data_IF_268007968097
#
_entry.id   IF_268007968097
#
_cell.length_a   1.000
_cell.length_b   1.000
_cell.length_c   1.000
_cell.angle_alpha   90.00
_cell.angle_beta   90.00
_cell.angle_gamma   90.00
#
_symmetry.space_group_name_H-M   'P 1'
#
loop_
_entity.id
_entity.type
_entity.pdbx_description
1 polymer ?
#
# COMPACT_ATOMS: atom_id res chain seq x y z
N UNK A 1 41.93 23.25 47.29
CA UNK A 1 41.02 22.10 46.87
C UNK A 1 40.84 22.99 45.07
N UNK A 2 41.63 22.77 44.06
CA UNK A 2 41.15 22.97 42.99
C UNK A 2 40.91 21.97 41.71
N UNK A 3 39.78 21.96 41.92
CA UNK A 3 39.49 21.07 40.84
C UNK A 3 39.57 21.47 39.25
N UNK A 4 40.49 20.65 38.50
CA UNK A 4 40.40 20.55 37.04
C UNK A 4 39.45 19.87 36.37
N UNK A 5 38.53 20.41 35.74
CA UNK A 5 37.50 20.55 34.80
C UNK A 5 38.44 20.11 33.07
N UNK A 6 38.94 18.94 32.93
CA UNK A 6 39.18 18.40 31.86
C UNK A 6 38.30 18.15 30.78
N UNK A 7 38.07 19.24 29.54
CA UNK A 7 37.11 19.38 28.74
C UNK A 7 37.69 18.54 27.62
N UNK A 8 37.95 17.40 27.14
CA UNK A 8 37.67 16.27 26.03
C UNK A 8 37.24 16.92 25.47
N UNK A 9 38.11 17.58 24.23
CA UNK A 9 37.40 17.87 22.76
C UNK A 9 36.93 16.47 22.14
N UNK A 10 36.00 16.33 22.16
CA UNK A 10 35.26 15.05 21.19
C UNK A 10 35.59 15.98 19.68
N UNK A 11 36.69 16.01 19.27
CA UNK A 11 37.23 15.81 17.26
C UNK A 11 36.00 14.77 17.17
N UNK A 12 35.51 15.62 16.57
CA UNK A 12 34.10 15.26 15.37
C UNK A 12 35.57 14.72 13.70
N UNK A 13 35.21 13.56 14.19
CA UNK A 13 36.15 13.03 12.77
C UNK A 13 35.26 13.31 11.65
N UNK A 14 35.00 14.46 11.06
CA UNK A 14 34.28 14.41 9.33
C UNK A 14 35.14 13.71 8.60
N UNK A 15 34.87 12.07 8.68
CA UNK A 15 34.99 11.25 7.52
C UNK A 15 34.81 11.93 6.19
N UNK A 16 35.66 12.53 5.28
CA UNK A 16 35.07 12.93 3.93
C UNK A 16 34.77 11.56 3.37
N UNK A 17 33.43 11.61 3.37
CA UNK A 17 32.51 10.55 2.84
C UNK A 17 32.85 10.78 1.03
N UNK A 18 33.71 9.52 0.41
CA UNK A 18 33.75 8.86 -1.19
C UNK A 18 32.68 9.06 -1.56
N UNK A 19 32.26 10.24 -2.69
CA UNK A 19 31.21 10.19 -3.76
C UNK A 19 31.27 9.05 -4.39
N UNK A 20 31.82 8.07 -4.20
CA UNK A 20 31.32 7.24 -4.60
C UNK A 20 30.25 5.48 -3.87
N UNK A 21 30.15 5.29 -4.69
CA UNK A 21 28.98 3.78 -3.88
C UNK A 21 30.03 2.90 -3.79
N UNK A 22 29.57 2.14 -2.27
CA UNK A 22 30.10 1.30 -1.69
C UNK A 22 29.38 -0.01 -2.36
N UNK A 23 30.42 -1.02 -2.61
CA UNK A 23 30.09 -2.35 -3.57
C UNK A 23 28.86 -3.23 -2.08
N UNK A 24 28.94 -3.31 -1.48
CA UNK A 24 28.47 -3.38 -0.16
C UNK A 24 26.90 -3.25 0.19
N UNK A 25 27.20 -1.66 -0.34
CA UNK A 25 25.45 -0.96 -0.20
C UNK A 25 24.44 -0.97 -1.77
N UNK A 26 24.88 -1.68 -2.97
CA UNK A 26 24.69 -1.66 -4.07
C UNK A 26 23.13 -2.61 -4.47
N UNK A 27 22.04 -1.96 -4.55
CA UNK A 27 20.80 -2.15 -4.52
C UNK A 27 20.65 -2.90 -6.10
N UNK A 28 21.35 -4.74 -5.89
CA UNK A 28 20.96 -5.46 -7.09
C UNK A 28 19.77 -5.38 -7.95
N UNK A 29 18.39 -5.04 -7.08
CA UNK A 29 17.28 -5.49 -8.17
C UNK A 29 17.50 -3.85 -8.67
N UNK A 30 17.81 -3.02 -8.61
CA UNK A 30 17.55 -1.18 -9.09
C UNK A 30 18.90 -1.81 -10.46
N UNK A 31 19.42 -2.92 -10.46
CA UNK A 31 20.11 -3.07 -11.85
C UNK A 31 18.92 -3.93 -12.94
N UNK A 32 17.86 -3.92 -12.51
CA UNK A 32 16.85 -4.89 -13.17
C UNK A 32 15.18 -4.22 -13.24
N UNK A 33 14.69 -4.37 -14.64
CA UNK A 33 13.29 -3.64 -15.21
C UNK A 33 12.62 -4.22 -14.25
N UNK A 34 12.36 -5.58 -13.49
CA UNK A 34 11.36 -6.49 -13.10
C UNK A 34 10.63 -7.20 -14.16
N UNK A 35 10.98 -6.97 -15.64
CA UNK A 35 10.62 -7.64 -16.39
C UNK A 35 11.29 -9.05 -16.91
N UNK A 36 12.16 -9.68 -16.37
CA UNK A 36 13.39 -10.58 -16.23
C UNK A 36 11.53 -12.47 -16.40
N UNK A 37 12.36 -12.50 -17.40
CA UNK A 37 11.99 -14.50 -16.97
C UNK A 37 9.91 -14.15 -17.59
N UNK A 38 9.51 -12.96 -18.31
CA UNK A 38 7.98 -13.24 -18.87
C UNK A 38 7.13 -12.91 -17.69
N UNK A 39 7.35 -11.74 -16.81
CA UNK A 39 6.01 -11.10 -16.13
C UNK A 39 5.70 -10.72 -17.22
N UNK A 40 4.79 -9.90 -15.94
CA UNK A 40 3.02 -9.62 -16.89
C UNK A 40 3.43 -8.31 -17.56
N UNK A 41 3.35 -8.60 -18.80
CA UNK A 41 3.28 -7.51 -19.91
C UNK A 41 2.35 -5.72 -19.77
N UNK A 42 0.87 -6.07 -18.50
CA UNK A 42 0.79 -4.45 -18.23
C UNK A 42 1.20 -4.09 -16.91
N UNK A 43 2.55 -5.01 -16.88
CA UNK A 43 3.24 -3.25 -15.67
C UNK A 43 4.02 -3.04 -16.31
N UNK A 44 4.73 -1.56 -16.16
CA UNK A 44 5.49 -1.00 -16.29
C UNK A 44 7.07 -1.57 -16.16
N UNK A 45 8.00 -1.46 -17.07
CA UNK A 45 9.20 -1.28 -16.90
C UNK A 45 9.96 -0.49 -15.59
N UNK A 46 10.54 -0.70 -14.33
CA UNK A 46 11.38 0.02 -13.81
C UNK A 46 12.74 0.29 -14.42
N UNK A 47 13.06 1.82 -14.14
CA UNK A 47 14.36 2.18 -14.19
C UNK A 47 15.52 1.12 -13.62
N UNK A 48 16.75 1.56 -14.02
CA UNK A 48 18.05 0.54 -13.79
C UNK A 48 18.82 1.69 -13.42
N UNK A 49 19.93 1.28 -12.36
CA UNK A 49 20.85 2.41 -11.96
C UNK A 49 21.81 1.32 -11.23
N UNK A 50 23.07 1.10 -11.88
CA UNK A 50 24.17 0.68 -11.07
C UNK A 50 24.62 1.32 -9.68
N UNK A 51 24.44 2.35 -9.53
CA UNK A 51 25.03 3.54 -8.59
C UNK A 51 23.75 3.75 -7.77
N UNK A 52 23.35 3.23 -7.46
CA UNK A 52 21.96 3.31 -6.70
C UNK A 52 21.28 4.61 -6.86
N UNK A 53 20.97 5.28 -7.87
CA UNK A 53 20.79 6.77 -8.38
C UNK A 53 21.25 7.55 -8.03
N UNK A 54 22.25 7.37 -7.07
CA UNK A 54 23.25 8.25 -6.68
C UNK A 54 23.46 9.80 -7.42
N UNK A 55 22.93 9.32 -9.01
CA UNK A 55 23.17 10.71 -9.79
C UNK A 55 22.02 10.90 -10.33
N UNK A 56 21.17 10.25 -10.35
CA UNK A 56 20.01 10.59 -10.05
C UNK A 56 19.45 12.15 -10.83
N UNK A 57 19.77 12.80 -9.95
CA UNK A 57 19.58 14.52 -10.20
C UNK A 57 20.86 15.07 -10.56
N UNK A 58 21.60 14.63 -11.51
CA UNK A 58 22.47 14.99 -12.08
C UNK A 58 21.85 16.24 -13.30
N UNK A 59 22.53 17.15 -13.54
CA UNK A 59 22.26 18.73 -14.39
C UNK A 59 20.61 18.93 -13.98
N UNK A 60 19.81 18.75 -12.58
CA UNK A 60 18.71 18.85 -12.14
C UNK A 60 19.06 20.28 -11.38
N UNK A 61 17.80 20.78 -10.65
CA UNK A 61 17.67 21.84 -9.66
C UNK A 61 17.85 20.94 -8.42
N UNK A 62 18.53 20.77 -7.65
CA UNK A 62 18.15 20.37 -6.24
C UNK A 62 17.91 20.61 -5.48
N UNK A 63 16.88 19.81 -4.39
CA UNK A 63 15.84 20.43 -3.01
C UNK A 63 16.84 20.58 -2.29
N UNK A 64 18.08 20.23 -1.88
CA UNK A 64 19.16 20.63 -1.03
C UNK A 64 18.96 21.10 0.48
N UNK A 65 17.53 20.27 1.12
CA UNK A 65 16.73 20.62 2.29
C UNK A 65 16.27 21.51 2.33
N UNK A 66 15.65 22.42 1.02
CA UNK A 66 14.54 23.64 0.61
C UNK A 66 13.30 23.26 0.07
N UNK A 67 12.58 23.77 0.33
CA UNK A 67 11.13 24.08 -0.36
C UNK A 67 10.96 24.63 -1.89
N UNK A 68 11.48 23.93 -2.67
CA UNK A 68 11.45 24.57 -4.19
C UNK A 68 10.24 24.22 -4.76
N UNK A 69 9.48 25.42 -4.84
CA UNK A 69 8.58 25.90 -5.11
C UNK A 69 8.20 25.06 -6.55
N UNK A 70 9.35 25.46 -7.50
CA UNK A 70 9.11 25.80 -8.85
C UNK A 70 9.42 24.06 -9.41
N UNK A 71 9.73 22.92 -8.53
CA UNK A 71 10.23 21.79 -8.51
C UNK A 71 11.51 21.58 -8.70
N UNK A 72 11.87 20.75 -8.07
CA UNK A 72 13.65 20.27 -8.28
C UNK A 72 13.45 18.54 -7.78
N UNK A 73 14.67 17.96 -7.79
CA UNK A 73 15.44 16.75 -7.35
C UNK A 73 15.70 16.76 -6.26
N UNK A 74 15.84 15.46 -5.51
CA UNK A 74 16.13 15.17 -4.68
C UNK A 74 17.39 14.24 -4.02
N UNK A 75 18.74 14.94 -4.74
CA UNK A 75 20.13 13.99 -4.18
C UNK A 75 20.32 13.01 -3.36
N UNK A 76 19.11 12.86 -2.08
CA UNK A 76 18.91 11.81 -1.34
C UNK A 76 17.45 11.30 -2.50
N UNK A 77 18.28 9.60 -2.72
CA UNK A 77 17.38 9.24 -4.22
C UNK A 77 15.70 8.90 -3.43
N UNK A 78 15.15 9.72 -3.27
CA UNK A 78 14.04 9.74 -3.03
C UNK A 78 12.74 10.20 -4.52
N UNK A 79 13.75 10.83 -5.73
CA UNK A 79 12.93 11.01 -6.46
C UNK A 79 12.69 12.47 -7.00
N UNK A 80 12.04 12.96 -8.84
CA UNK A 80 11.57 14.17 -8.78
C UNK A 80 10.74 14.52 -7.86
N UNK A 81 10.81 15.78 -7.33
CA UNK A 81 9.41 16.50 -6.95
C UNK A 81 9.02 17.19 -7.86
N UNK A 82 7.55 16.80 -8.02
CA UNK A 82 6.45 18.24 -8.96
C UNK A 82 6.97 19.82 -8.34
N UNK A 83 6.24 20.28 -9.28
CA UNK A 83 6.35 21.90 -8.88
C UNK A 83 5.23 22.20 -8.20
N UNK A 84 4.47 22.93 -7.11
CA UNK A 84 3.44 23.00 -6.18
C UNK A 84 2.07 22.96 -7.29
N UNK A 85 1.97 23.53 -7.99
CA UNK A 85 1.16 23.68 -9.33
C UNK A 85 0.82 22.46 -9.71
N UNK A 86 1.53 21.51 -9.64
CA UNK A 86 1.44 20.23 -10.06
C UNK A 86 1.54 18.81 -9.36
N UNK A 87 1.16 19.41 -8.00
CA UNK A 87 0.34 18.24 -6.60
C UNK A 87 -0.25 17.53 -7.40
N UNK A 88 -0.23 16.19 -6.74
CA UNK A 88 -1.43 15.20 -6.90
C UNK A 88 -2.86 15.28 -6.28
N UNK A 89 -3.82 15.30 -6.54
CA UNK A 89 -4.70 15.39 -5.46
C UNK A 89 -5.86 14.34 -5.97
N UNK A 90 -6.08 13.50 -5.08
CA UNK A 90 -7.54 12.56 -5.63
C UNK A 90 -8.87 12.73 -4.94
N UNK A 91 -9.88 12.12 -5.37
CA UNK A 91 -11.08 12.67 -4.70
C UNK A 91 -11.76 11.07 -5.19
N UNK A 92 -12.99 10.21 -4.20
CA UNK A 92 -13.29 9.23 -4.59
C UNK A 92 -14.39 9.88 -4.74
N UNK A 93 -15.32 9.64 -5.87
CA UNK A 93 -16.70 10.11 -6.22
C UNK A 93 -17.81 8.99 -6.44
N UNK A 94 -17.27 7.38 -5.95
CA UNK A 94 -18.09 6.77 -5.71
C UNK A 94 -17.24 5.48 -4.93
N UNK A 95 -17.75 4.45 -4.30
CA UNK A 95 -18.59 5.24 -2.79
C UNK A 95 -18.60 6.48 -2.45
N UNK A 96 -19.75 6.52 -2.15
CA UNK A 96 -19.68 8.21 -0.63
C UNK A 96 -21.29 8.16 0.13
N UNK A 97 -20.71 8.47 1.06
CA UNK A 97 -21.70 8.53 2.49
C UNK A 97 -23.30 8.61 2.54
N UNK A 98 -23.67 9.23 1.14
CA UNK A 98 -24.64 9.57 0.93
C UNK A 98 -25.48 9.20 -0.09
N UNK A 99 -25.04 7.66 -0.66
CA UNK A 99 -25.01 6.98 -2.12
C UNK A 99 -25.06 5.49 -1.27
N UNK A 100 -25.85 5.11 -1.01
CA UNK A 100 -26.01 3.77 -0.74
C UNK A 100 -25.53 2.49 -1.68
N UNK A 101 -24.73 1.57 -1.17
CA UNK A 101 -24.16 -0.01 -1.52
C UNK A 101 -24.86 -0.70 -1.36
N UNK A 102 -25.39 -2.01 -2.47
CA UNK A 102 -25.72 -2.70 -1.79
C UNK A 102 -24.83 -4.40 -1.54
N UNK A 103 -25.55 -4.96 -0.59
CA UNK A 103 -24.69 -5.79 -0.09
C UNK A 103 -24.90 -6.95 -0.94
N UNK A 104 -23.80 -7.71 -1.27
CA UNK A 104 -23.67 -9.04 -2.00
C UNK A 104 -24.00 -8.29 -4.21
N UNK A 105 -23.63 -7.09 -4.20
CA UNK A 105 -23.67 -6.26 -5.77
C UNK A 105 -22.28 -6.07 -5.89
N UNK A 106 -22.08 -6.65 -7.36
CA UNK A 106 -20.97 -6.03 -7.60
C UNK A 106 -21.26 -4.38 -7.93
N UNK A 107 -20.58 -3.69 -7.61
CA UNK A 107 -19.73 -2.44 -8.19
C UNK A 107 -18.45 -1.92 -8.50
N UNK A 108 -18.35 -0.58 -8.77
CA UNK A 108 -17.03 0.27 -9.40
C UNK A 108 -16.68 1.12 -8.25
N UNK A 109 -15.58 1.37 -7.50
CA UNK A 109 -14.92 2.61 -6.91
C UNK A 109 -14.87 3.03 -8.12
N UNK A 110 -14.90 4.76 -8.03
CA UNK A 110 -15.15 5.45 -9.02
C UNK A 110 -14.08 7.00 -8.25
N UNK A 111 -12.41 6.80 -8.75
CA UNK A 111 -11.15 7.77 -8.31
C UNK A 111 -11.50 8.76 -9.48
N UNK A 112 -11.28 10.18 -9.05
CA UNK A 112 -10.88 10.97 -10.17
C UNK A 112 -9.56 11.83 -9.68
N UNK A 113 -8.45 11.83 -10.25
CA UNK A 113 -7.32 11.98 -9.96
C UNK A 113 -6.96 12.85 -10.78
N UNK A 114 -6.04 14.28 -10.23
CA UNK A 114 -5.15 15.72 -10.56
C UNK A 114 -4.31 15.47 -11.10
N UNK A 115 -3.07 15.65 -11.77
CA UNK A 115 -1.88 15.63 -11.90
C UNK A 115 -1.08 14.25 -11.86
N UNK A 116 -1.37 13.59 -11.88
CA UNK A 116 -0.94 12.27 -11.91
C UNK A 116 -0.62 11.61 -13.43
N UNK A 117 0.16 11.08 -13.84
CA UNK A 117 0.43 10.37 -15.54
C UNK A 117 0.27 9.00 -14.63
N UNK A 118 -1.28 8.28 -14.71
CA UNK A 118 -1.43 7.41 -13.80
C UNK A 118 -1.26 6.22 -14.82
N UNK A 119 -1.34 4.78 -14.32
CA UNK A 119 -1.06 3.67 -15.45
C UNK A 119 0.79 3.35 -15.42
N UNK A 120 1.42 3.47 -14.62
CA UNK A 120 3.03 3.32 -14.22
C UNK A 120 3.02 2.10 -13.17
N UNK A 121 3.01 0.93 -13.56
CA UNK A 121 2.61 0.09 -12.30
C UNK A 121 3.95 -0.80 -12.33
N UNK A 122 4.88 -0.83 -11.24
CA UNK A 122 6.07 -1.88 -12.00
C UNK A 122 6.30 -2.90 -11.02
N UNK A 123 6.95 -4.29 -11.31
CA UNK A 123 6.62 -5.65 -10.22
C UNK A 123 7.15 -5.04 -8.88
N UNK A 124 5.60 -5.65 -7.90
CA UNK A 124 5.80 -5.61 -6.08
C UNK A 124 7.05 -6.38 -5.83
N UNK A 125 7.01 -8.04 -6.36
CA UNK A 125 8.08 -9.02 -5.95
C UNK A 125 9.72 -8.55 -5.56
N UNK A 126 9.58 -7.71 -7.22
CA UNK A 126 10.78 -7.42 -7.68
C UNK A 126 11.83 -6.00 -7.96
N UNK A 127 10.81 -5.28 -7.77
CA UNK A 127 11.13 -3.82 -7.58
C UNK A 127 10.62 -3.13 -6.75
N UNK A 128 10.19 -3.36 -6.13
CA UNK A 128 9.68 -2.45 -4.78
C UNK A 128 10.72 -1.74 -4.05
N UNK A 129 10.00 0.09 -4.43
CA UNK A 129 11.27 1.02 -3.99
C UNK A 129 12.79 0.89 -4.82
N UNK A 130 12.67 0.29 -5.78
CA UNK A 130 13.81 -0.28 -6.36
C UNK A 130 14.37 0.89 -7.30
N UNK A 131 13.70 2.11 -7.76
CA UNK A 131 13.74 3.62 -8.45
C UNK A 131 12.77 4.33 -7.91
N UNK A 132 13.87 5.79 -8.28
CA UNK A 132 13.04 7.19 -7.82
C UNK A 132 11.56 7.40 -8.21
N UNK A 133 11.22 8.29 -7.54
CA UNK A 133 10.08 8.77 -8.33
C UNK A 133 10.26 9.34 -9.09
N UNK A 134 9.66 9.56 -10.85
CA UNK A 134 9.66 9.85 -12.19
C UNK A 134 8.66 11.40 -12.43
N UNK A 135 8.75 11.87 -13.20
CA UNK A 135 7.85 13.13 -13.90
C UNK A 135 7.79 12.78 -15.29
N UNK A 136 6.77 13.09 -15.78
CA UNK A 136 6.40 13.13 -16.59
C UNK A 136 5.73 14.64 -17.39
N UNK A 137 5.95 15.90 -18.18
CA UNK A 137 5.42 17.13 -18.20
C UNK A 137 5.07 17.58 -16.67
N UNK A 138 6.07 17.56 -15.47
CA UNK A 138 5.74 18.13 -14.50
C UNK A 138 4.98 17.18 -13.22
N UNK A 139 4.31 16.13 -14.02
CA UNK A 139 3.35 15.51 -12.92
C UNK A 139 4.17 13.74 -12.72
N UNK A 140 3.80 13.46 -11.62
CA UNK A 140 4.11 12.37 -11.31
C UNK A 140 3.45 11.47 -11.96
N UNK A 141 4.44 10.30 -12.47
CA UNK A 141 4.70 9.01 -12.72
C UNK A 141 4.18 7.68 -12.02
N UNK A 142 3.18 7.29 -12.28
CA UNK A 142 2.59 6.35 -10.96
C UNK A 142 1.27 5.67 -11.29
N UNK A 143 0.61 5.46 -10.38
CA UNK A 143 -0.52 4.46 -10.17
C UNK A 143 -0.69 4.92 -8.76
N UNK A 144 -2.65 4.56 -9.08
CA UNK A 144 -3.29 4.72 -7.28
C UNK A 144 -3.47 3.48 -6.98
N UNK A 145 -3.59 3.39 -5.25
CA UNK A 145 -4.60 1.77 -4.97
C UNK A 145 -5.88 2.81 -4.14
N UNK A 146 -6.85 1.22 -4.32
CA UNK A 146 -7.85 2.07 -3.21
C UNK A 146 -7.85 0.49 -2.40
N UNK A 147 -8.21 1.03 -1.25
CA UNK A 147 -8.39 0.16 -0.28
C UNK A 147 -9.43 -0.15 0.72
N UNK A 148 -10.53 -0.90 0.56
CA UNK A 148 -11.73 -0.92 1.75
C UNK A 148 -11.54 -1.67 2.82
N UNK A 149 -11.68 -0.84 3.90
CA UNK A 149 -11.39 -1.46 5.23
C UNK A 149 -12.81 -1.62 6.01
N UNK A 150 -13.39 -2.63 6.80
CA UNK A 150 -14.43 -2.54 7.65
C UNK A 150 -14.33 -1.79 8.52
N UNK A 151 -15.26 -0.72 9.35
CA UNK A 151 -15.14 -0.23 9.70
C UNK A 151 -16.01 -1.21 11.39
N UNK A 152 -16.43 -2.39 11.35
CA UNK A 152 -17.39 -2.96 11.64
C UNK A 152 -18.94 -2.23 12.04
N UNK A 153 -19.54 -2.22 13.44
CA UNK A 153 -20.91 -2.29 13.53
C UNK A 153 -20.80 -0.35 13.88
N UNK A 154 -19.80 0.25 13.30
CA UNK A 154 -19.98 1.97 13.96
C UNK A 154 -19.55 2.27 12.90
N UNK A 155 -20.07 3.74 12.24
CA UNK A 155 -19.47 4.66 11.17
C UNK A 155 -18.34 5.59 11.29
N UNK A 156 -18.45 5.51 12.90
CA UNK A 156 -17.37 6.85 13.28
C UNK A 156 -16.79 6.08 14.63
N UNK A 157 -16.18 4.82 14.47
CA UNK A 157 -14.74 4.52 15.62
C UNK A 157 -14.23 5.06 16.12
N UNK A 158 -13.82 5.11 17.13
CA UNK A 158 -12.71 5.98 17.62
C UNK A 158 -10.65 4.95 18.19
N UNK A 159 -11.15 3.77 17.67
CA UNK A 159 -10.04 3.37 17.30
C UNK A 159 -9.71 3.27 15.79
N UNK A 160 -8.49 3.08 15.34
CA UNK A 160 -8.41 3.06 13.86
C UNK A 160 -8.47 1.48 13.48
N UNK A 161 -8.70 1.41 12.45
CA UNK A 161 -8.87 0.06 11.84
C UNK A 161 -7.16 -0.64 11.48
N UNK A 162 -7.10 -1.85 11.56
CA UNK A 162 -5.70 -2.56 11.82
C UNK A 162 -5.20 -2.80 10.24
N UNK A 163 -3.71 -1.69 10.14
CA UNK A 163 -3.59 -1.94 8.44
C UNK A 163 -3.22 -2.99 7.70
N UNK A 164 -2.97 -3.99 8.35
CA UNK A 164 -2.80 -5.35 8.14
C UNK A 164 -3.86 -6.09 7.47
N UNK A 165 -5.21 -5.48 7.34
CA UNK A 165 -6.52 -6.39 7.17
C UNK A 165 -7.09 -5.18 6.21
N UNK A 166 -8.22 -5.93 5.04
CA UNK A 166 -8.61 -5.04 4.24
C UNK A 166 -9.84 -5.77 3.61
N UNK A 167 -11.36 -5.80 3.52
CA UNK A 167 -12.12 -6.13 2.82
C UNK A 167 -12.14 -5.99 1.63
N UNK A 168 -11.70 -4.90 0.74
CA UNK A 168 -10.78 -5.27 -0.82
C UNK A 168 -9.97 -4.53 -0.91
N UNK A 169 -8.83 -4.65 -2.03
CA UNK A 169 -8.02 -3.95 -2.17
C UNK A 169 -7.62 -4.15 -3.42
N UNK A 170 -7.23 -2.90 -4.24
CA UNK A 170 -7.13 -3.27 -5.81
C UNK A 170 -5.91 -1.63 -6.22
N UNK A 171 -4.93 -2.68 -6.95
CA UNK A 171 -3.84 -1.56 -7.66
C UNK A 171 -4.46 -1.39 -8.88
N UNK A 172 -4.62 0.00 -9.03
CA UNK A 172 -5.31 0.96 -10.32
C UNK A 172 -3.62 0.78 -11.16
N UNK A 173 -3.68 -0.56 -12.18
CA UNK A 173 -2.70 -0.32 -12.45
C UNK A 173 -2.28 0.39 -13.99
N UNK A 174 -3.26 0.63 -14.55
CA UNK A 174 -4.18 0.92 -16.06
C UNK A 174 -4.13 2.69 -15.89
N UNK A 175 -3.86 3.59 -17.29
CA UNK A 175 -4.66 4.84 -17.40
C UNK A 175 -5.58 5.81 -17.45
N UNK A 176 -6.70 4.34 -16.96
CA UNK A 176 -7.99 4.74 -17.18
C UNK A 176 -8.62 5.29 -17.70
N UNK A 177 -9.75 6.26 -17.86
CA UNK A 177 -9.94 7.28 -19.26
C UNK A 177 -8.44 7.83 -19.98
N UNK A 178 -7.66 7.83 -19.15
CA UNK A 178 -7.09 9.46 -19.92
C UNK A 178 -6.99 10.88 -19.35
N UNK A 179 -7.83 11.05 -18.96
CA UNK A 179 -8.58 12.08 -18.09
C UNK A 179 -8.52 12.13 -16.30
N UNK A 180 -7.82 11.06 -15.83
CA UNK A 180 -7.38 11.17 -14.41
C UNK A 180 -8.79 10.54 -14.26
N UNK A 181 -10.46 9.83 -14.67
CA UNK A 181 -10.63 8.95 -13.98
C UNK A 181 -10.42 7.89 -14.15
N UNK A 182 -10.83 7.11 -12.65
CA UNK A 182 -9.87 5.73 -12.28
C UNK A 182 -11.13 4.71 -11.92
N UNK A 183 -10.60 3.13 -12.25
CA UNK A 183 -11.68 2.43 -11.83
C UNK A 183 -11.36 1.89 -11.02
N UNK A 184 -12.04 0.67 -10.23
CA UNK A 184 -11.79 -0.82 -9.51
C UNK A 184 -12.85 -1.48 -9.70
N UNK A 185 -13.23 -2.92 -10.20
CA UNK A 185 -14.24 -3.24 -9.71
C UNK A 185 -14.74 -4.49 -8.65
N UNK A 186 -14.98 -4.19 -7.58
CA UNK A 186 -15.59 -4.75 -6.50
C UNK A 186 -16.59 -6.24 -6.75
N UNK A 187 -16.00 -7.27 -7.44
CA UNK A 187 -16.69 -8.01 -8.02
C UNK A 187 -17.58 -8.53 -6.72
N UNK A 188 -18.75 -9.37 -6.86
CA UNK A 188 -19.51 -10.03 -5.51
C UNK A 188 -19.81 -8.78 -4.96
N UNK A 189 -19.42 -7.75 -4.91
CA UNK A 189 -19.83 -6.40 -3.58
C UNK A 189 -19.59 -6.94 -2.30
N UNK A 190 -19.52 -6.47 -1.67
CA UNK A 190 -19.20 -6.52 0.23
C UNK A 190 -20.88 -6.78 0.69
N UNK A 191 -20.00 -7.44 2.23
CA UNK A 191 -21.12 -7.76 3.00
C UNK A 191 -21.89 -6.85 3.64
N UNK A 192 -23.14 -6.00 4.26
CA UNK A 192 -23.85 -5.47 4.98
C UNK A 192 -23.04 -4.88 5.96
N UNK A 193 -22.87 -3.65 6.37
CA UNK A 193 -21.83 -3.38 7.31
C UNK A 193 -21.68 -1.83 6.99
N UNK A 194 -20.17 -0.97 8.11
CA UNK A 194 -19.64 0.16 7.53
C UNK A 194 -18.34 -0.10 7.28
N UNK A 195 -17.70 0.78 6.41
CA UNK A 195 -16.52 0.52 5.23
C UNK A 195 -16.20 1.83 5.78
N UNK A 196 -14.48 2.00 5.31
CA UNK A 196 -13.69 3.20 5.01
C UNK A 196 -13.09 2.75 4.01
N UNK A 197 -13.27 3.55 2.55
CA UNK A 197 -12.78 3.25 1.18
C UNK A 197 -11.39 4.77 1.81
N UNK A 198 -10.19 4.55 1.48
CA UNK A 198 -8.70 5.19 0.84
C UNK A 198 -8.39 4.81 -0.32
N UNK A 199 -7.65 6.26 -0.72
CA UNK A 199 -6.85 5.91 -2.07
C UNK A 199 -5.47 5.89 -1.59
N UNK A 200 -4.81 5.16 -2.45
CA UNK A 200 -3.28 5.01 -1.97
C UNK A 200 -2.60 5.47 -3.13
N UNK A 201 -2.21 6.88 -3.55
CA UNK A 201 -1.24 7.50 -4.50
C UNK A 201 -0.17 7.02 -4.26
N UNK A 202 0.59 6.60 -5.34
CA UNK A 202 2.00 5.79 -5.74
C UNK A 202 2.65 6.27 -7.02
N UNK A 203 4.35 6.18 -6.71
CA UNK A 203 4.97 6.59 -7.77
C UNK A 203 5.03 4.93 -8.50
N UNK A 204 5.90 5.11 -9.45
CA UNK A 204 5.81 3.67 -10.30
C UNK A 204 6.32 2.52 -9.48
N UNK A 205 7.37 2.78 -8.66
CA UNK A 205 8.11 1.64 -7.52
C UNK A 205 7.49 1.48 -6.50
N UNK A 206 6.24 2.04 -6.09
CA UNK A 206 4.96 1.77 -4.90
C UNK A 206 5.22 2.50 -3.57
N UNK A 207 6.48 3.74 -3.77
CA UNK A 207 6.61 5.02 -2.76
C UNK A 207 6.02 5.91 -2.86
N UNK A 208 5.96 6.43 -1.32
CA UNK A 208 4.43 7.19 -1.56
C UNK A 208 4.84 8.30 -2.29
N UNK A 209 3.77 9.46 -3.13
CA UNK A 209 3.84 10.42 -3.45
C UNK A 209 4.58 11.25 -2.92
N UNK A 210 5.84 12.06 -3.79
CA UNK A 210 6.89 13.01 -3.10
C UNK A 210 6.16 14.84 -3.55
N UNK A 211 5.70 15.41 -2.52
CA UNK A 211 5.57 16.62 -2.86
C UNK A 211 6.22 18.10 -2.42
N UNK A 212 5.92 18.63 -3.15
CA UNK A 212 7.10 20.25 -2.63
C UNK A 212 6.92 21.03 -1.71
N UNK A 213 5.83 20.76 -0.58
CA UNK A 213 5.61 21.63 0.39
C UNK A 213 5.14 21.00 1.30
N UNK A 214 5.30 21.29 2.56
CA UNK A 214 4.43 20.59 4.18
C UNK A 214 2.98 21.20 4.27
N UNK A 215 2.66 22.68 4.11
CA UNK A 215 1.55 23.44 3.81
C UNK A 215 0.64 23.01 2.58
N UNK A 216 0.07 21.32 2.39
CA UNK A 216 -0.84 21.34 1.66
C UNK A 216 -1.85 20.15 2.09
N UNK A 217 -2.70 20.23 0.52
CA UNK A 217 -3.91 19.10 1.40
C UNK A 217 -3.11 17.79 1.09
N UNK A 218 -3.85 16.99 2.01
CA UNK A 218 -3.42 15.30 1.44
C UNK A 218 -3.86 15.30 0.21
N UNK A 219 -2.83 14.20 -0.59
CA UNK A 219 -2.88 13.82 -2.02
C UNK A 219 -4.10 12.74 -1.96
N UNK A 220 -3.87 12.02 -0.91
CA UNK A 220 -4.97 10.66 -0.76
C UNK A 220 -6.35 11.24 -1.01
N UNK A 221 -7.51 10.53 -0.63
CA UNK A 221 -8.93 11.08 -0.26
C UNK A 221 -9.36 9.85 0.64
N UNK A 222 -9.89 9.86 1.89
CA UNK A 222 -10.92 8.92 2.29
C UNK A 222 -12.24 9.23 2.67
N UNK A 223 -13.07 8.44 2.37
CA UNK A 223 -14.68 8.80 2.73
C UNK A 223 -15.08 7.31 3.42
N UNK A 224 -15.83 6.99 4.04
CA UNK A 224 -16.82 6.40 4.68
C UNK A 224 -17.75 6.09 4.01
N UNK A 225 -18.54 4.86 3.93
CA UNK A 225 -19.69 4.28 3.39
C UNK A 225 -20.24 3.34 3.99
N UNK A 226 -21.97 3.30 3.70
CA UNK A 226 -22.62 1.95 4.27
C UNK A 226 -22.69 1.27 3.21
N UNK A 227 -22.86 -0.03 3.39
CA UNK A 227 -23.46 -1.13 2.29
C UNK A 227 -24.57 -1.68 3.33
N UNK A 228 -25.63 -1.33 2.75
CA UNK A 228 -26.68 -1.91 2.96
C UNK A 228 -27.63 -3.24 2.76
N UNK A 229 -27.99 -3.91 3.38
CA UNK A 229 -28.83 -5.19 3.04
C UNK A 229 -29.76 -5.07 2.14
N UNK A 230 -30.24 -5.09 0.58
CA UNK A 230 -30.80 -5.55 -0.54
C UNK A 230 -32.09 -5.17 0.35
N UNK A 231 -33.26 -4.84 -0.34
CA UNK A 231 -34.61 -4.99 -0.31
C UNK A 231 -35.46 -6.15 -0.14
N UNK A 232 -34.55 -7.16 -0.75
CA UNK A 232 -34.97 -8.59 -0.92
C UNK A 232 -34.50 -9.85 -0.05
N UNK A 233 -33.09 -9.53 0.93
CA UNK A 233 -32.77 -10.58 1.46
C UNK A 233 -32.93 -10.66 3.07
N UNK A 234 -34.29 -10.95 3.56
CA UNK A 234 -33.88 -11.27 4.77
C UNK A 234 -33.47 -13.14 4.69
N UNK A 235 -31.93 -13.45 5.67
CA UNK A 235 -31.94 -14.40 5.70
C UNK A 235 -30.34 -14.47 5.58
N UNK A 236 -29.37 -14.54 6.47
CA UNK A 236 -28.53 -15.04 6.06
C UNK A 236 -27.12 -14.13 7.31
N UNK A 237 -27.10 -14.34 8.65
CA UNK A 237 -25.86 -14.11 9.58
C UNK A 237 -24.67 -14.57 9.17
N UNK A 238 -23.95 -14.21 7.86
CA UNK A 238 -22.65 -13.73 7.35
C UNK A 238 -21.68 -13.35 8.75
N UNK A 239 -21.26 -13.41 9.42
CA UNK A 239 -20.28 -12.89 10.28
C UNK A 239 -19.06 -12.72 9.30
N UNK A 240 -18.49 -11.19 9.35
CA UNK A 240 -17.28 -10.76 9.12
C UNK A 240 -16.51 -12.10 9.57
N UNK A 241 -15.76 -12.56 8.59
CA UNK A 241 -14.58 -13.51 8.90
C UNK A 241 -12.98 -12.44 8.85
N UNK A 242 -12.64 -12.08 9.66
CA UNK A 242 -11.33 -11.39 9.66
C UNK A 242 -10.08 -12.08 8.84
N UNK A 243 -9.86 -11.68 7.40
CA UNK A 243 -9.32 -12.70 6.94
C UNK A 243 -7.77 -12.34 7.05
N UNK A 244 -7.02 -13.06 8.34
CA UNK A 244 -5.73 -12.65 8.02
C UNK A 244 -5.19 -14.02 7.40
N UNK A 245 -5.34 -13.43 5.86
CA UNK A 245 -4.27 -14.68 4.71
C UNK A 245 -3.44 -13.21 3.63
N UNK A 246 -1.92 -13.64 3.71
CA UNK A 246 -0.59 -13.71 2.54
C UNK A 246 -1.65 -13.82 1.45
N UNK A 247 -1.30 -13.13 0.38
CA UNK A 247 -1.25 -12.99 -0.89
C UNK A 247 -0.65 -11.64 -1.62
N UNK A 248 0.64 -11.31 -2.81
CA UNK A 248 0.45 -11.97 -3.57
C UNK A 248 -0.50 -12.35 -4.47
N UNK A 249 -1.08 -11.20 -4.84
CA UNK A 249 -1.64 -11.46 -5.88
C UNK A 249 -1.04 -12.01 -7.02
N UNK A 250 -1.63 -13.49 -7.17
CA UNK A 250 -1.00 -14.35 -8.63
C UNK A 250 -2.30 -13.77 -9.28
N UNK A 251 -1.99 -13.14 -10.26
CA UNK A 251 -2.14 -12.32 -11.76
C UNK A 251 -3.19 -13.71 -12.23
N UNK A 252 -4.10 -13.51 -12.57
CA UNK A 252 -5.36 -14.35 -13.11
C UNK A 252 -5.29 -13.92 -14.61
N UNK A 253 -5.10 -15.06 -15.27
CA UNK A 253 -4.86 -15.30 -16.61
C UNK A 253 -5.06 -16.46 -16.71
N UNK A 254 -6.66 -17.22 -16.83
CA UNK A 254 -6.75 -18.88 -17.52
C UNK A 254 -7.23 -18.03 -19.06
N UNK A 255 -6.02 -18.70 -19.73
CA UNK A 255 -6.77 -19.56 -20.98
C UNK A 255 -6.50 -21.40 -20.76
N UNK A 256 -6.86 -21.66 -21.15
CA UNK A 256 -6.91 -23.35 -21.85
C UNK A 256 -5.99 -23.59 -22.84
N UNK A 257 -5.27 -24.66 -22.52
CA UNK A 257 -4.30 -25.08 -24.27
C UNK A 257 -4.06 -26.62 -23.00
N UNK A 258 -4.14 -27.63 -24.18
CA UNK A 258 -4.49 -29.29 -24.03
C UNK A 258 -2.68 -29.69 -24.16
N UNK A 259 -2.24 -30.69 -23.83
CA UNK A 259 -1.42 -31.98 -24.07
C UNK A 259 -0.36 -31.87 -22.90
N UNK A 260 -0.03 -33.07 -22.30
CA UNK A 260 -0.40 -34.75 -22.85
C UNK A 260 1.08 -35.47 -21.80
N UNK A 261 0.24 -36.63 -21.35
CA UNK A 261 1.08 -37.51 -21.13
C UNK A 261 2.60 -37.39 -20.73
N UNK A 262 3.12 -38.13 -19.22
CA UNK A 262 3.43 -39.41 -19.38
C UNK A 262 3.41 -40.37 -17.67
N UNK A 263 3.26 -41.40 -17.10
CA UNK A 263 3.21 -42.08 -16.14
C UNK A 263 4.76 -42.26 -15.32
N UNK A 264 4.50 -42.51 -13.96
CA UNK A 264 4.96 -43.66 -13.37
C UNK A 264 4.58 -43.43 -11.86
N UNK A 265 4.08 -44.52 -11.43
CA UNK A 265 3.24 -45.53 -10.34
C UNK A 265 4.77 -45.21 -9.32
N UNK A 266 4.25 -44.88 -7.77
CA UNK A 266 4.73 -46.74 -7.32
C UNK A 266 4.31 -46.32 -5.60
N UNK A 267 3.81 -47.09 -5.01
CA UNK A 267 3.14 -47.80 -3.52
C UNK A 267 3.79 -47.35 -2.37
N UNK A 268 3.26 -47.62 -1.17
CA UNK A 268 3.90 -48.33 -0.36
C UNK A 268 3.07 -47.61 1.04
N UNK A 269 1.91 -47.89 1.46
CA UNK A 269 2.17 -49.03 2.54
C UNK A 269 3.06 -48.73 3.96
N UNK A 270 2.55 -48.88 5.07
CA UNK A 270 1.31 -49.52 5.87
C UNK A 270 1.81 -48.97 7.14
N UNK A 271 0.28 -49.38 8.09
CA UNK A 271 0.04 -49.08 9.53
C UNK A 271 0.42 -48.28 10.17
N UNK A 272 0.02 -48.29 11.81
CA UNK A 272 -1.41 -48.24 12.75
C UNK A 272 -0.62 -48.02 14.06
N UNK A 273 -1.84 -47.94 15.05
CA UNK A 273 -1.90 -48.31 16.34
C UNK A 273 -1.94 -46.49 16.69
N UNK A 274 -3.25 -46.35 17.77
CA UNK A 274 -3.90 -46.71 18.93
C UNK A 274 -3.96 -46.36 20.67
N UNK A 275 -4.51 -45.58 21.02
CA UNK A 275 -4.56 -45.74 22.27
C UNK A 275 -4.24 -43.96 22.49
N UNK A 276 -4.93 -43.16 23.64
CA UNK A 276 -6.24 -43.24 24.38
C UNK A 276 -6.44 -42.02 25.16
N UNK A 277 -7.90 -41.37 25.02
CA UNK A 277 -8.92 -41.72 26.77
C UNK A 277 -8.27 -40.98 27.72
N UNK A 278 -9.95 -39.98 27.78
CA UNK A 278 -10.62 -39.93 28.90
C UNK A 278 -9.78 -38.16 29.53
N UNK A 279 -11.11 -37.78 30.06
CA UNK A 279 -10.99 -36.67 31.23
C UNK A 279 -11.07 -35.34 31.09
N UNK A 280 -12.34 -34.78 31.02
CA UNK A 280 -13.54 -34.42 31.72
C UNK A 280 -13.33 -33.55 32.90
N UNK A 281 -14.07 -32.19 32.86
CA UNK A 281 -14.93 -31.28 34.24
C UNK A 281 -14.35 -30.27 34.84
N UNK A 282 -15.26 -29.53 35.02
CA UNK A 282 -15.12 -27.91 36.02
C UNK A 282 -14.96 -26.96 35.49
N UNK A 283 -15.72 -26.24 35.18
CA UNK A 283 -17.06 -25.16 35.76
C UNK A 283 -16.49 -24.59 37.24
N UNK A 284 -17.22 -23.26 36.64
CA UNK A 284 -17.85 -22.29 37.54
C UNK A 284 -17.27 -20.95 38.54
N UNK A 285 -17.68 -19.88 38.37
CA UNK A 285 -17.76 -18.92 39.24
C UNK A 285 -16.96 -17.61 38.81
N UNK A 286 -18.08 -16.33 38.27
CA UNK A 286 -18.97 -15.45 39.02
C UNK A 286 -17.92 -14.06 39.41
N UNK A 287 -18.03 -13.01 39.07
CA UNK A 287 -18.43 -11.93 40.17
C UNK A 287 -16.98 -10.52 39.23
N UNK A 288 -17.19 -9.29 38.31
CA UNK A 288 -18.30 -8.91 38.81
C UNK A 288 -18.24 -7.49 39.41
N UNK A 289 -18.26 -6.08 38.28
CA UNK A 289 -18.27 -4.54 38.44
C UNK A 289 -17.08 -4.11 39.68
N UNK A 290 -16.66 -2.85 39.03
CA UNK A 290 -17.57 -1.72 38.69
C UNK A 290 -16.38 -0.43 38.68
N UNK A 291 -17.07 0.59 37.66
CA UNK A 291 -15.99 1.73 36.97
C UNK A 291 -15.33 2.84 38.45
N UNK A 292 -14.47 3.40 37.83
CA UNK A 292 -14.18 4.56 37.88
C UNK A 292 -13.68 5.48 36.85
N UNK A 293 -13.48 6.56 36.53
CA UNK A 293 -12.79 7.74 35.40
C UNK A 293 -11.78 8.68 35.83
N UNK A 294 -10.80 8.58 36.05
CA UNK A 294 -9.90 9.95 36.24
C UNK A 294 -9.48 10.70 34.86
N UNK A 295 -9.67 11.76 34.50
CA UNK A 295 -9.06 12.38 33.10
C UNK A 295 -7.70 13.04 33.52
N UNK A 296 -6.74 13.14 32.90
CA UNK A 296 -5.37 13.72 33.16
C UNK A 296 -5.30 14.71 31.71
N UNK A 297 -5.01 16.27 31.59
CA UNK A 297 -4.45 17.08 31.10
C UNK A 297 -2.64 16.90 30.71
N UNK A 298 -2.81 17.15 29.76
CA UNK A 298 -1.24 17.51 29.76
C UNK A 298 -1.29 18.50 28.45
N UNK A 299 -0.40 19.65 28.83
CA UNK A 299 0.10 20.61 27.99
C UNK A 299 0.07 20.75 26.82
#
# INVERSE_FOLDING_TARGET
MQLLFSFASAALIASAASQTLKDGVVQQASTKTGQEGGANKEQAESLTSKENFINFCAGKTLTNGLQVQAGSCNGIPMGEIPAKAKMVSTIITFPTADKAVEAQKTFDIKVKTSNLVAGSFTNPDKTYYAAPQQLKNGQVVGHTHVTVQTLGKDMNPTQPPDPSTFAFFKGINNNGDGAGNLAATVTGGLPAGFYRICTLGSASNHQPLLMPVAQRGAQDDCTKFEVKQGAGGAGGGGQAKDNKAAGQDKAAGQDNKAAGQDKKKDQGQDKKAEDGKDGKDGKDGKNGKQKRFTRVFIS
#
